data_IF_025409385363
#
_entry.id   IF_025409385363
#
_cell.length_a   1.000
_cell.length_b   1.000
_cell.length_c   1.000
_cell.angle_alpha   90.00
_cell.angle_beta   90.00
_cell.angle_gamma   90.00
#
_symmetry.space_group_name_H-M   'P 1'
#
loop_
_entity.id
_entity.type
_entity.pdbx_description
1 polymer ?
#
# COMPACT_ATOMS: atom_id res chain seq x y z
N UNK A 1 14.42 6.12 -1.93
CA UNK A 1 15.12 4.27 -1.30
C UNK A 1 15.72 4.56 -0.13
N UNK A 2 17.27 5.26 -0.32
CA UNK A 2 18.11 5.11 0.93
C UNK A 2 17.66 5.92 2.27
N UNK A 3 17.35 6.89 2.05
CA UNK A 3 16.05 7.26 3.78
C UNK A 3 15.65 6.60 4.27
N UNK A 4 14.38 6.13 3.56
CA UNK A 4 13.68 4.78 4.10
C UNK A 4 14.25 3.93 4.98
N UNK A 5 15.24 3.56 4.29
CA UNK A 5 16.10 2.32 5.30
C UNK A 5 17.44 2.62 6.29
N UNK A 6 17.32 3.93 6.56
CA UNK A 6 18.34 4.32 7.61
C UNK A 6 17.11 4.28 9.14
N UNK A 7 18.37 4.00 10.54
CA UNK A 7 17.64 3.63 11.39
C UNK A 7 16.84 4.91 11.93
N UNK A 8 17.37 5.83 11.65
CA UNK A 8 16.64 7.57 12.59
C UNK A 8 15.10 7.64 11.66
N UNK A 9 14.18 7.13 12.58
CA UNK A 9 12.26 7.54 12.18
C UNK A 9 12.44 8.46 11.57
N UNK A 10 13.12 9.83 12.09
CA UNK A 10 12.86 11.22 10.86
C UNK A 10 12.95 11.14 9.64
N UNK A 11 14.41 10.88 8.96
CA UNK A 11 14.92 10.46 8.22
C UNK A 11 14.29 9.28 7.40
N UNK A 12 13.59 8.51 8.05
CA UNK A 12 12.51 7.16 7.58
C UNK A 12 11.23 7.86 6.33
N UNK A 13 10.78 8.89 7.61
CA UNK A 13 9.53 9.22 7.34
C UNK A 13 9.74 10.54 6.61
N UNK A 14 10.82 11.22 6.18
CA UNK A 14 11.20 12.47 5.45
C UNK A 14 11.04 11.45 4.12
N UNK A 15 12.17 10.36 3.99
CA UNK A 15 12.25 9.53 2.86
C UNK A 15 11.41 8.97 2.13
N UNK A 16 9.89 8.96 2.87
CA UNK A 16 8.58 8.26 2.62
C UNK A 16 8.08 9.35 2.21
N UNK A 17 7.82 10.47 2.53
CA UNK A 17 7.61 11.88 2.00
C UNK A 17 7.54 12.08 0.59
N UNK A 18 8.75 12.28 0.56
CA UNK A 18 9.43 12.60 -0.44
C UNK A 18 9.11 11.84 -1.60
N UNK A 19 9.22 10.81 -1.49
CA UNK A 19 8.67 9.30 -2.52
C UNK A 19 7.12 9.51 -2.70
N UNK A 20 6.46 9.77 -1.86
CA UNK A 20 4.90 9.71 -1.83
C UNK A 20 4.35 11.17 -3.08
N UNK A 21 5.25 11.94 -3.12
CA UNK A 21 5.08 13.17 -3.96
C UNK A 21 5.31 12.41 -5.19
N UNK A 22 6.15 11.79 -5.51
CA UNK A 22 6.58 10.90 -6.88
C UNK A 22 6.60 9.75 -6.99
N UNK A 23 5.67 8.93 -6.10
CA UNK A 23 5.07 7.77 -6.53
C UNK A 23 4.98 6.81 -7.62
N UNK A 24 3.69 7.88 -8.57
CA UNK A 24 3.72 7.62 -10.08
C UNK A 24 5.09 7.92 -10.91
N UNK A 25 5.89 8.45 -10.34
CA UNK A 25 7.17 8.58 -11.44
C UNK A 25 8.00 7.22 -11.13
N UNK A 26 7.61 6.66 -10.08
CA UNK A 26 8.91 5.96 -9.72
C UNK A 26 8.29 4.12 -9.08
N UNK A 27 6.83 4.17 -10.10
CA UNK A 27 6.20 3.18 -10.11
C UNK A 27 6.29 1.87 -9.76
N UNK A 28 7.66 1.51 -11.24
CA UNK A 28 7.97 0.76 -11.81
C UNK A 28 9.08 0.18 -10.54
N UNK A 29 9.89 1.50 -9.90
CA UNK A 29 11.41 1.30 -9.30
C UNK A 29 10.45 0.80 -7.97
N UNK A 30 9.50 0.82 -7.44
CA UNK A 30 8.96 0.70 -6.52
C UNK A 30 8.04 -0.99 -5.76
N UNK A 31 7.72 -1.34 -7.18
CA UNK A 31 7.52 -2.48 -7.56
C UNK A 31 8.66 -3.56 -7.60
N UNK A 32 9.38 -3.14 -8.04
CA UNK A 32 10.93 -4.11 -7.68
C UNK A 32 11.75 -4.10 -6.89
N UNK A 33 11.44 -2.45 -5.92
CA UNK A 33 11.82 -3.31 -4.26
C UNK A 33 10.99 -3.73 -3.15
N UNK A 34 9.50 -3.56 -3.60
CA UNK A 34 8.93 -4.20 -3.10
C UNK A 34 8.51 -6.01 -2.82
N UNK A 35 9.09 -6.35 -4.23
CA UNK A 35 9.43 -7.59 -4.45
C UNK A 35 10.20 -8.35 -3.94
N UNK A 36 11.52 -7.39 -3.48
CA UNK A 36 12.92 -7.76 -3.33
C UNK A 36 12.61 -7.66 -1.72
N UNK A 37 12.22 -6.52 -0.95
CA UNK A 37 12.40 -6.31 0.58
C UNK A 37 11.72 -7.75 1.41
N UNK A 38 12.89 -7.85 2.38
CA UNK A 38 11.80 -8.56 3.10
C UNK A 38 11.65 -8.01 4.60
N UNK A 39 12.00 -6.77 5.03
CA UNK A 39 11.56 -5.89 6.01
C UNK A 39 10.09 -5.71 6.08
N UNK A 40 9.04 -6.23 6.53
CA UNK A 40 7.30 -6.10 7.35
C UNK A 40 7.22 -4.39 6.90
N UNK A 41 7.92 -4.15 7.95
CA UNK A 41 7.67 -2.27 8.00
C UNK A 41 7.79 -1.54 6.72
N UNK A 42 9.22 -1.85 5.94
CA UNK A 42 9.12 -1.31 5.02
C UNK A 42 8.39 -1.85 3.84
N UNK A 43 8.12 -3.13 3.50
CA UNK A 43 7.19 -3.71 2.67
C UNK A 43 5.61 -2.88 2.78
N UNK A 44 5.29 -2.91 4.25
CA UNK A 44 3.88 -1.76 4.31
C UNK A 44 4.34 -0.43 3.59
N UNK A 45 4.76 0.33 3.77
CA UNK A 45 5.13 1.81 3.37
C UNK A 45 5.24 1.54 2.08
N UNK A 46 6.42 0.78 0.88
CA UNK A 46 6.29 0.53 -0.53
C UNK A 46 4.94 -0.07 -0.80
N UNK A 47 3.95 -0.63 -0.55
CA UNK A 47 2.63 -1.28 -0.36
C UNK A 47 1.93 0.04 -0.30
N UNK A 48 1.96 1.37 0.35
CA UNK A 48 1.05 2.22 0.46
C UNK A 48 1.79 3.39 -0.54
N UNK A 49 2.99 3.51 -0.95
CA UNK A 49 3.55 4.36 -1.87
C UNK A 49 3.37 3.62 -3.32
N UNK A 50 3.18 2.58 -3.61
CA UNK A 50 2.58 2.19 -4.99
C UNK A 50 1.16 2.26 -4.73
N UNK A 51 0.04 1.94 -4.10
CA UNK A 51 -1.00 2.35 -4.44
C UNK A 51 -1.17 3.82 -4.50
N UNK A 52 -0.54 4.97 -3.60
CA UNK A 52 -0.94 6.20 -3.98
C UNK A 52 -0.44 6.80 -5.46
N UNK A 53 0.64 6.15 -6.05
CA UNK A 53 0.82 6.04 -7.64
C UNK A 53 -0.31 6.04 -8.61
N UNK A 54 -1.53 5.54 -7.67
CA UNK A 54 -2.79 5.94 -8.68
C UNK A 54 -2.92 5.36 -10.17
N UNK A 55 -1.98 4.07 -10.28
CA UNK A 55 -2.09 3.92 -11.76
C UNK A 55 -2.61 3.04 -11.91
N UNK A 56 -3.12 2.02 -12.64
CA UNK A 56 -3.86 1.03 -13.36
C UNK A 56 -2.80 -0.34 -13.09
N UNK A 57 -1.49 -0.03 -13.39
CA UNK A 57 -0.62 -0.70 -13.09
C UNK A 57 -0.12 -1.43 -11.49
N UNK A 58 -0.83 -0.43 -11.02
CA UNK A 58 -0.75 -0.68 -9.17
C UNK A 58 -0.95 -1.48 -8.64
N UNK A 59 -2.34 -2.15 -9.13
CA UNK A 59 -3.80 -2.62 -8.80
C UNK A 59 -2.78 -4.29 -8.28
N UNK A 60 -2.42 -4.96 -9.55
CA UNK A 60 -1.51 -6.19 -9.01
C UNK A 60 -0.99 -6.42 -7.72
N UNK A 61 -0.20 -5.37 -7.36
CA UNK A 61 0.36 -5.76 -5.82
C UNK A 61 -0.37 -5.67 -4.61
N UNK A 62 -0.98 -4.48 -4.46
CA UNK A 62 -2.40 -4.75 -3.79
C UNK A 62 -3.07 -5.83 -3.88
N UNK A 63 -3.70 -6.38 -4.69
CA UNK A 63 -4.28 -7.64 -5.22
C UNK A 63 -3.76 -8.80 -4.79
N UNK A 64 -2.22 -8.74 -4.75
CA UNK A 64 -1.68 -10.33 -4.65
C UNK A 64 -1.55 -10.42 -2.79
N UNK A 65 -1.30 -9.00 -2.49
CA UNK A 65 -1.32 -9.13 -0.62
C UNK A 65 -2.60 -9.49 -0.31
N UNK A 66 -4.12 -9.69 -1.13
CA UNK A 66 -5.16 -9.44 0.01
C UNK A 66 -5.03 -10.99 0.88
N UNK A 67 -4.43 -11.94 0.28
CA UNK A 67 -4.60 -13.44 1.03
C UNK A 67 -3.11 -13.13 1.92
N UNK A 68 -2.22 -12.23 2.35
CA UNK A 68 -1.09 -12.14 3.12
C UNK A 68 -1.48 -12.65 4.38
N UNK A 69 -0.77 -13.83 4.84
CA UNK A 69 -0.40 -13.82 6.26
C UNK A 69 -0.35 -12.95 7.06
N UNK A 70 0.30 -11.62 6.96
CA UNK A 70 0.74 -10.81 7.79
C UNK A 70 -0.86 -9.93 7.47
N UNK A 71 -1.10 -9.31 8.62
CA UNK A 71 -2.26 -8.84 8.81
C UNK A 71 -2.36 -7.26 7.99
N UNK A 72 -0.96 -6.85 8.37
CA UNK A 72 -0.47 -5.30 8.35
C UNK A 72 -0.72 -5.22 6.86
N UNK A 73 0.16 -6.58 6.17
CA UNK A 73 -0.14 -6.29 5.03
C UNK A 73 -1.47 -6.31 3.79
N UNK A 74 -1.79 -7.28 4.86
CA UNK A 74 -3.41 -7.65 4.15
C UNK A 74 -4.34 -6.24 4.71
N UNK A 75 -3.93 -5.15 5.29
CA UNK A 75 -4.62 -4.18 5.65
C UNK A 75 -4.58 -3.18 4.79
N UNK A 76 -3.17 -2.75 4.37
CA UNK A 76 -2.67 -2.06 3.38
C UNK A 76 -3.10 -2.17 2.07
N UNK A 77 -2.90 -3.60 1.62
CA UNK A 77 -3.51 -4.12 0.12
C UNK A 77 -4.85 -3.40 -0.07
N UNK A 78 -6.37 -4.02 1.09
CA UNK A 78 -7.28 -3.15 0.77
C UNK A 78 -7.38 -2.23 1.30
N UNK A 79 -6.14 -1.10 2.13
CA UNK A 79 -6.67 0.06 1.81
C UNK A 79 -6.30 0.94 0.25
N UNK A 80 -4.82 -0.11 -0.05
CA UNK A 80 -4.38 0.23 -1.65
C UNK A 80 -5.59 0.23 -2.55
N UNK A 81 -6.32 -1.03 -2.86
CA UNK A 81 -7.39 -1.23 -3.84
C UNK A 81 -8.69 -0.01 -3.26
N UNK A 82 -8.89 0.14 -1.97
CA UNK A 82 -10.14 1.41 -2.05
C UNK A 82 -9.71 2.57 -2.21
N UNK A 83 -8.41 3.36 -2.15
CA UNK A 83 -7.74 4.23 -2.90
C UNK A 83 -7.57 4.07 -4.43
N UNK A 84 -7.08 3.29 -5.08
CA UNK A 84 -7.31 3.07 -6.21
C UNK A 84 -8.64 2.90 -7.00
N UNK A 85 -9.58 2.62 -6.17
CA UNK A 85 -11.19 2.68 -6.58
C UNK A 85 -11.84 2.87 -7.70
N UNK A 86 -10.59 1.64 -8.82
CA UNK A 86 -11.52 1.23 -9.91
C UNK A 86 -12.34 0.36 -9.70
N UNK A 87 -13.33 0.00 -11.12
CA UNK A 87 -13.80 -0.90 -11.21
C UNK A 87 -13.39 -2.44 -11.01
N UNK A 88 -11.99 -2.71 -11.47
CA UNK A 88 -11.24 -3.83 -11.02
C UNK A 88 -10.85 -3.85 -9.15
N UNK A 89 -10.50 -3.12 -8.34
CA UNK A 89 -10.19 -2.84 -7.38
C UNK A 89 -11.20 -3.34 -6.34
N UNK A 90 -12.60 -2.24 -6.81
CA UNK A 90 -13.95 -3.09 -6.21
C UNK A 90 -14.52 -4.42 -6.06
N UNK A 91 -14.39 -5.00 -7.24
CA UNK A 91 -14.55 -6.22 -7.68
C UNK A 91 -13.23 -6.91 -7.04
N UNK A 92 -12.48 -6.91 -6.54
CA UNK A 92 -11.26 -7.61 -5.95
C UNK A 92 -11.69 -7.63 -4.28
N UNK A 93 -11.96 -6.89 -3.80
CA UNK A 93 -12.52 -6.20 -2.43
C UNK A 93 -13.61 -6.73 -2.30
N UNK A 94 -14.54 -6.72 -3.24
CA UNK A 94 -15.61 -7.73 -2.68
C UNK A 94 -16.00 -9.43 -2.85
N UNK A 95 -14.96 -9.93 -3.68
CA UNK A 95 -14.60 -10.95 -3.90
C UNK A 95 -14.06 -11.87 -2.44
N UNK A 96 -12.76 -11.12 -2.20
CA UNK A 96 -12.03 -10.86 -0.82
C UNK A 96 -13.08 -11.09 0.75
N UNK A 97 -14.00 -10.36 0.73
CA UNK A 97 -14.68 -10.56 1.65
C UNK A 97 -15.52 -11.75 1.65
N UNK A 98 -16.24 -12.11 0.41
CA UNK A 98 -17.06 -13.31 -0.27
C UNK A 98 -16.70 -14.34 -0.11
N UNK A 99 -14.97 -14.50 0.00
CA UNK A 99 -14.52 -15.68 0.76
C UNK A 99 -14.23 -15.50 1.73
N UNK A 100 -14.43 -14.85 3.13
CA UNK A 100 -13.78 -15.04 4.21
C UNK A 100 -12.31 -14.37 4.38
N UNK A 101 -11.64 -13.38 3.13
CA UNK A 101 -9.60 -13.44 3.21
C UNK A 101 -10.00 -11.83 3.96
N UNK A 102 -11.14 -10.90 3.88
CA UNK A 102 -11.09 -9.81 4.50
C UNK A 102 -12.31 -9.70 5.20
N UNK A 103 -12.23 -9.13 6.48
CA UNK A 103 -13.60 -8.86 7.09
C UNK A 103 -14.84 -7.91 6.26
N UNK A 104 -15.89 -8.28 6.55
CA UNK A 104 -17.22 -7.71 6.19
C UNK A 104 -17.30 -6.58 6.30
N UNK A 105 -17.21 -5.99 7.17
CA UNK A 105 -17.30 -4.52 8.46
C UNK A 105 -16.24 -4.22 8.69
N UNK A 106 -15.03 -3.11 7.82
CA UNK A 106 -14.16 -2.16 8.33
C UNK A 106 -14.29 -0.98 7.55
N UNK A 107 -15.58 -0.28 8.17
CA UNK A 107 -15.37 1.11 7.85
C UNK A 107 -13.84 1.75 8.16
N UNK A 108 -13.01 2.20 6.80
CA UNK A 108 -12.04 2.82 6.94
C UNK A 108 -11.69 3.49 8.44
N UNK A 109 -10.69 3.24 9.13
CA UNK A 109 -10.20 4.45 10.08
C UNK A 109 -10.26 6.01 9.44
N UNK A 110 -10.97 6.74 9.63
CA UNK A 110 -10.72 7.97 9.33
C UNK A 110 -9.53 8.80 8.87
N UNK A 111 -8.83 8.73 7.81
CA UNK A 111 -7.61 9.14 7.85
C UNK A 111 -7.65 10.65 8.10
N UNK A 112 -7.23 10.94 9.27
CA UNK A 112 -7.03 12.34 10.43
C UNK A 112 -6.01 12.81 9.22
N UNK A 113 -6.79 13.54 8.17
CA UNK A 113 -5.50 14.61 7.48
C UNK A 113 -5.17 15.40 8.64
N UNK A 114 -3.39 15.90 8.66
CA UNK A 114 -3.56 16.75 9.36
C UNK A 114 -3.82 18.02 8.78
N UNK A 115 -4.76 18.93 9.88
CA UNK A 115 -4.69 20.19 9.48
C UNK A 115 -4.02 20.94 9.40
N UNK A 116 -3.88 21.51 8.74
CA UNK A 116 -2.48 23.20 8.34
C UNK A 116 -2.73 23.85 9.78
#
# INVERSE_FOLDING_TARGET
MRLMRRHNPQLREDGFQLLLLHAGEHLDDLIEEFEQEQNQGLRCWLLELIAEAQSPNALSVPAAELDNQDISLRDWAVRGLQRLNSHEARTLLWQARANGTIPEDEHPPRQTRPKN
#
